data_IF_406765911139
#
_entry.id   IF_406765911139
#
_cell.length_a   1.000
_cell.length_b   1.000
_cell.length_c   1.000
_cell.angle_alpha   90.00
_cell.angle_beta   90.00
_cell.angle_gamma   90.00
#
_symmetry.space_group_name_H-M   'P 1'
#
loop_
_entity.id
_entity.type
_entity.pdbx_description
1 polymer ?
#
# COMPACT_ATOMS: atom_id res chain seq x y z
N UNK A 1 14.68 11.84 9.66
CA UNK A 1 13.21 12.45 9.77
C UNK A 1 13.04 12.88 10.93
N UNK A 2 12.92 14.30 10.95
CA UNK A 2 13.02 15.79 11.75
C UNK A 2 11.77 16.04 12.02
N UNK A 3 10.78 15.96 10.68
CA UNK A 3 9.23 16.50 11.21
C UNK A 3 8.56 15.34 10.60
N UNK A 4 7.13 15.33 11.74
CA UNK A 4 5.91 14.97 11.07
C UNK A 4 4.75 15.54 10.98
N UNK A 5 3.72 15.90 10.38
CA UNK A 5 2.39 16.10 10.08
C UNK A 5 1.19 15.41 9.82
N UNK A 6 0.34 15.74 10.24
CA UNK A 6 -0.59 14.50 10.58
C UNK A 6 -2.32 15.59 9.83
N UNK A 7 -2.84 14.36 9.20
CA UNK A 7 -4.09 15.32 8.47
C UNK A 7 -5.59 14.28 8.86
N UNK A 8 -6.26 14.91 9.01
CA UNK A 8 -7.76 14.08 9.46
C UNK A 8 -8.02 12.85 8.62
N UNK A 9 -7.71 12.87 7.06
CA UNK A 9 -8.18 11.65 6.63
C UNK A 9 -6.92 11.14 5.62
N UNK A 10 -6.61 9.85 6.10
CA UNK A 10 -5.64 9.19 5.30
C UNK A 10 -4.99 9.50 4.49
N UNK A 11 -6.44 9.23 3.23
CA UNK A 11 -6.85 9.96 1.77
C UNK A 11 -6.16 11.50 1.76
N UNK A 12 -6.18 12.13 2.20
CA UNK A 12 -6.09 13.98 2.54
C UNK A 12 -4.29 13.96 2.68
N UNK A 13 -3.22 13.15 3.48
CA UNK A 13 -2.27 13.28 3.39
C UNK A 13 -1.54 13.01 1.66
N UNK A 14 -1.88 11.82 0.96
CA UNK A 14 -1.37 11.62 -0.23
C UNK A 14 -1.25 12.83 -1.26
N UNK A 15 -2.95 13.00 -1.22
CA UNK A 15 -3.63 14.30 -2.29
C UNK A 15 -3.07 15.53 -1.84
N UNK A 16 -2.66 16.12 -0.59
CA UNK A 16 -2.22 17.47 0.20
C UNK A 16 -1.01 17.35 0.13
N UNK A 17 -0.41 16.38 0.06
CA UNK A 17 1.27 15.72 0.37
C UNK A 17 1.99 16.53 -1.11
N UNK A 18 1.58 15.28 -2.16
CA UNK A 18 1.81 15.52 -3.09
C UNK A 18 1.66 16.83 -4.07
N UNK A 19 0.47 17.16 -3.79
CA UNK A 19 0.00 18.45 -4.57
C UNK A 19 0.97 19.25 -4.33
N UNK A 20 0.80 19.90 -2.86
CA UNK A 20 1.41 21.16 -2.30
C UNK A 20 3.28 20.85 -2.60
N UNK A 21 4.04 19.63 -2.12
CA UNK A 21 5.36 20.10 -2.79
C UNK A 21 5.23 19.98 -4.35
N UNK A 22 4.88 19.32 -5.19
CA UNK A 22 5.28 19.44 -6.12
C UNK A 22 4.86 21.49 -7.04
N UNK A 23 3.74 21.65 -6.30
CA UNK A 23 3.08 23.58 -6.41
C UNK A 23 4.24 23.84 -6.46
N UNK A 24 4.90 24.06 -4.90
CA UNK A 24 5.74 24.62 -3.99
C UNK A 24 7.36 24.80 -5.11
N UNK A 25 7.66 24.05 -5.98
CA UNK A 25 8.60 23.45 -6.74
C UNK A 25 8.39 24.01 -8.09
N UNK A 26 9.07 25.25 -8.29
CA UNK A 26 8.70 25.34 -9.99
C UNK A 26 9.75 24.31 -11.11
N UNK A 27 8.43 24.48 -11.94
CA UNK A 27 8.61 23.64 -12.74
C UNK A 27 8.80 21.97 -12.27
N UNK A 28 8.23 21.46 -11.53
CA UNK A 28 8.38 20.18 -11.24
C UNK A 28 8.12 19.34 -11.98
N UNK A 29 9.12 18.00 -12.25
CA UNK A 29 8.26 17.09 -12.52
C UNK A 29 7.93 15.84 -11.85
N UNK A 30 6.94 15.47 -12.43
CA UNK A 30 6.37 14.33 -11.33
C UNK A 30 6.43 12.77 -12.19
N UNK A 31 7.43 11.50 -11.58
CA UNK A 31 7.25 10.57 -12.29
C UNK A 31 6.78 9.85 -11.49
N UNK A 32 5.82 9.15 -11.70
CA UNK A 32 4.67 8.41 -10.55
C UNK A 32 4.57 6.99 -11.34
N UNK A 33 4.26 5.49 -10.53
CA UNK A 33 4.49 4.43 -10.45
C UNK A 33 2.92 4.16 -11.57
N UNK A 34 2.64 3.86 -12.41
CA UNK A 34 1.56 3.36 -12.95
C UNK A 34 0.31 2.52 -11.76
N UNK A 35 0.44 1.97 -11.36
CA UNK A 35 -0.06 1.47 -9.95
C UNK A 35 -0.25 2.03 -8.79
N UNK A 36 0.05 3.05 -8.61
CA UNK A 36 -0.16 4.24 -7.37
C UNK A 36 -1.67 4.58 -6.67
N UNK A 37 -2.05 4.46 -5.46
CA UNK A 37 -2.85 4.59 -4.85
C UNK A 37 -3.52 5.93 -5.56
N UNK A 38 -5.25 5.54 -5.68
CA UNK A 38 -5.98 7.14 -6.42
C UNK A 38 -5.54 8.27 -5.75
N UNK A 39 -5.26 8.32 -4.26
CA UNK A 39 -5.29 9.27 -3.62
C UNK A 39 -3.98 10.21 -3.69
N UNK A 40 -3.00 9.15 -4.46
CA UNK A 40 -1.59 9.59 -4.79
C UNK A 40 -1.59 10.43 -6.74
N UNK A 41 -2.28 9.66 -7.35
CA UNK A 41 -2.97 9.76 -8.68
C UNK A 41 -3.63 11.58 -8.41
N UNK A 42 -4.76 11.70 -7.45
CA UNK A 42 -5.21 12.73 -7.06
C UNK A 42 -4.16 13.93 -7.09
N UNK A 43 -3.48 13.57 -5.70
CA UNK A 43 -2.48 14.54 -5.51
C UNK A 43 -1.76 15.29 -6.85
N UNK A 44 -1.09 13.90 -7.75
CA UNK A 44 0.12 14.23 -9.09
C UNK A 44 -1.23 14.94 -9.89
N UNK A 45 -2.25 14.70 -9.91
CA UNK A 45 -3.18 15.67 -10.83
C UNK A 45 -3.72 17.29 -10.44
N UNK A 46 -4.27 17.14 -8.96
CA UNK A 46 -4.24 18.73 -8.39
C UNK A 46 -2.76 19.83 -8.56
N UNK A 47 -1.66 19.18 -8.34
CA UNK A 47 -0.62 19.22 -8.85
C UNK A 47 -0.15 20.31 -9.65
N UNK A 48 -1.04 20.39 -11.02
CA UNK A 48 -0.93 20.54 -12.07
C UNK A 48 0.45 21.11 -13.32
N UNK A 49 1.24 19.79 -12.36
CA UNK A 49 2.65 19.53 -12.45
C UNK A 49 2.59 18.73 -14.28
N UNK A 50 3.48 18.90 -14.66
CA UNK A 50 4.13 17.94 -15.90
C UNK A 50 4.24 16.41 -14.73
N UNK A 51 3.91 15.52 -15.55
CA UNK A 51 4.18 14.06 -14.79
C UNK A 51 4.19 13.49 -16.12
N UNK A 52 5.15 11.92 -15.83
CA UNK A 52 5.30 10.92 -16.66
C UNK A 52 4.96 10.14 -15.85
N UNK A 53 4.58 8.79 -16.15
CA UNK A 53 3.59 7.32 -15.71
C UNK A 53 5.05 6.80 -15.98
N UNK A 54 5.45 6.13 -15.00
CA UNK A 54 6.42 4.53 -15.23
C UNK A 54 5.45 3.24 -15.15
N UNK A 55 6.14 2.35 -16.07
CA UNK A 55 5.83 0.78 -15.78
C UNK A 55 6.05 0.68 -14.31
N UNK A 56 4.62 -0.25 -13.94
CA UNK A 56 5.05 -0.60 -12.02
C UNK A 56 6.19 -1.53 -12.07
N UNK A 57 7.05 -1.20 -11.49
CA UNK A 57 8.31 -1.71 -10.36
C UNK A 57 9.30 -1.51 -11.41
N UNK A 58 8.94 -1.07 -12.86
CA UNK A 58 10.15 -1.01 -13.65
C UNK A 58 11.14 -0.06 -13.49
N UNK A 59 11.95 -0.29 -12.88
CA UNK A 59 13.38 0.91 -12.71
C UNK A 59 13.91 1.27 -13.86
N UNK A 60 14.03 0.16 -14.85
CA UNK A 60 14.72 0.53 -16.25
C UNK A 60 14.13 1.28 -16.73
N UNK A 61 12.13 1.44 -16.96
CA UNK A 61 11.74 2.56 -17.75
C UNK A 61 11.90 3.53 -16.98
N UNK A 62 11.86 3.84 -15.19
CA UNK A 62 11.83 5.46 -14.36
C UNK A 62 13.48 5.58 -15.08
N UNK A 63 14.39 5.17 -14.95
CA UNK A 63 15.82 5.74 -15.56
C UNK A 63 15.65 6.29 -16.81
N UNK A 64 14.84 5.83 -17.75
CA UNK A 64 14.60 6.43 -19.47
C UNK A 64 14.06 7.71 -18.88
N UNK A 65 13.07 7.58 -18.25
CA UNK A 65 12.19 8.62 -18.41
C UNK A 65 13.07 9.76 -17.25
N UNK A 66 13.87 9.65 -16.09
CA UNK A 66 14.95 10.26 -15.44
C UNK A 66 16.17 10.93 -16.51
N UNK A 67 16.58 10.22 -17.62
CA UNK A 67 17.23 10.43 -18.27
C UNK A 67 16.50 11.69 -19.22
N UNK A 68 15.72 11.33 -19.65
CA UNK A 68 14.86 12.00 -20.65
C UNK A 68 14.92 13.32 -20.09
N UNK A 69 14.61 13.96 -18.89
CA UNK A 69 14.02 15.11 -18.62
C UNK A 69 15.73 16.03 -18.15
N UNK A 70 15.48 17.41 -17.98
CA UNK A 70 16.32 18.39 -17.98
C UNK A 70 17.32 17.96 -16.66
N UNK A 71 18.67 17.84 -17.16
CA UNK A 71 19.23 17.64 -15.79
C UNK A 71 18.99 18.28 -14.43
N UNK A 72 19.30 19.56 -14.55
CA UNK A 72 18.98 20.46 -13.60
C UNK A 72 17.73 20.57 -12.79
N UNK A 73 16.32 20.04 -13.92
CA UNK A 73 15.27 20.38 -13.43
C UNK A 73 14.31 19.51 -12.39
N UNK A 74 13.93 19.99 -10.98
CA UNK A 74 13.45 19.73 -10.37
C UNK A 74 12.60 18.19 -10.92
N UNK A 75 12.67 16.98 -9.89
CA UNK A 75 11.84 15.87 -10.22
C UNK A 75 11.40 15.09 -8.98
N UNK A 76 9.92 15.00 -9.02
CA UNK A 76 9.36 13.81 -7.78
C UNK A 76 9.11 12.50 -8.09
N UNK A 77 9.70 11.17 -7.71
CA UNK A 77 9.50 9.99 -7.87
C UNK A 77 8.02 9.51 -6.83
N UNK A 78 7.06 9.34 -7.09
CA UNK A 78 6.10 9.12 -5.94
C UNK A 78 5.65 7.41 -6.08
N UNK A 79 5.55 6.56 -5.50
CA UNK A 79 5.31 5.50 -5.44
C UNK A 79 5.11 4.92 -4.24
N UNK A 80 4.04 3.64 -3.96
CA UNK A 80 4.16 2.83 -2.90
C UNK A 80 5.16 2.13 -2.38
N UNK A 81 5.49 1.74 -1.41
CA UNK A 81 6.71 0.95 -0.68
C UNK A 81 5.90 -0.80 -0.95
N UNK A 82 4.56 -0.87 -0.60
CA UNK A 82 3.71 -2.06 -0.82
C UNK A 82 2.58 -1.99 -1.41
N UNK A 83 2.24 -2.26 -2.47
CA UNK A 83 1.10 -2.13 -3.20
C UNK A 83 -0.03 -2.33 -3.07
N UNK A 84 -1.03 -1.89 -2.43
CA UNK A 84 -2.43 -2.12 -2.58
C UNK A 84 -3.26 -3.71 -2.42
N UNK A 85 -2.87 -3.52 -3.71
CA UNK A 85 -3.91 -4.55 -4.69
C UNK A 85 -3.30 -6.27 -5.08
N UNK A 86 -2.18 -6.06 -5.39
CA UNK A 86 -0.95 -7.09 -5.70
C UNK A 86 -0.50 -7.66 -4.43
N UNK A 87 0.15 -6.55 -3.53
CA UNK A 87 0.63 -7.08 -2.49
C UNK A 87 2.03 -7.64 -3.06
N UNK A 88 2.71 -6.57 -3.51
CA UNK A 88 4.22 -6.63 -3.79
C UNK A 88 4.63 -5.29 -3.16
N UNK A 89 6.14 -5.24 -3.36
CA UNK A 89 7.03 -4.32 -3.17
C UNK A 89 7.57 -3.91 -3.88
N UNK A 90 8.07 -2.45 -3.78
CA UNK A 90 9.16 -1.67 -4.52
C UNK A 90 10.52 -1.85 -4.36
N UNK A 91 10.85 -1.61 -5.68
CA UNK A 91 12.64 -2.11 -5.68
C UNK A 91 12.81 -1.25 -4.50
N UNK A 92 12.83 -0.12 -3.32
CA UNK A 92 13.29 1.11 -2.92
C UNK A 92 14.68 1.14 -3.12
N UNK A 93 15.40 0.25 -2.80
CA UNK A 93 16.80 0.89 -2.91
C UNK A 93 17.63 0.67 -4.44
N UNK A 94 16.57 0.62 -5.59
CA UNK A 94 17.14 0.54 -6.52
C UNK A 94 16.44 2.29 -6.95
N UNK A 95 15.37 2.62 -6.38
CA UNK A 95 15.04 3.64 -6.97
C UNK A 95 15.72 4.83 -5.86
N UNK A 96 15.70 4.61 -4.71
CA UNK A 96 16.67 5.50 -4.00
C UNK A 96 17.96 5.57 -4.83
N UNK A 97 18.77 4.85 -4.95
CA UNK A 97 20.26 4.96 -6.14
C UNK A 97 19.72 5.73 -7.32
N UNK A 98 18.72 5.54 -8.33
CA UNK A 98 18.18 6.71 -9.28
C UNK A 98 17.84 8.27 -8.63
N UNK A 99 17.25 8.33 -7.69
CA UNK A 99 16.72 9.61 -6.84
C UNK A 99 18.02 10.25 -6.37
N UNK A 100 19.04 9.51 -6.51
CA UNK A 100 20.39 10.06 -5.58
C UNK A 100 20.63 10.60 -7.08
N UNK A 101 21.22 9.86 -7.98
CA UNK A 101 22.02 10.44 -9.09
C UNK A 101 21.11 11.10 -10.17
N UNK A 102 20.21 11.27 -10.06
CA UNK A 102 19.61 12.15 -11.07
C UNK A 102 18.97 13.63 -10.66
N UNK A 103 19.00 13.32 -8.95
CA UNK A 103 18.74 14.30 -8.18
C UNK A 103 17.37 14.68 -8.34
N UNK A 104 16.43 14.12 -7.72
CA UNK A 104 15.03 13.56 -7.57
C UNK A 104 14.84 13.42 -6.13
N UNK A 105 13.66 14.17 -6.20
CA UNK A 105 12.85 13.64 -4.63
C UNK A 105 12.17 12.45 -4.71
N UNK A 106 12.01 11.91 -3.56
CA UNK A 106 11.20 10.72 -2.99
C UNK A 106 10.31 10.83 -2.18
N UNK A 107 8.61 10.53 -2.59
CA UNK A 107 7.71 10.56 -2.58
C UNK A 107 7.40 8.97 -2.02
N UNK A 108 7.56 8.31 -0.73
CA UNK A 108 6.96 6.96 -0.58
C UNK A 108 5.63 6.63 0.32
N UNK A 109 4.33 5.84 -0.08
CA UNK A 109 3.64 5.66 0.31
C UNK A 109 3.83 4.60 0.92
N UNK A 110 3.44 4.69 2.59
CA UNK A 110 3.71 3.23 3.37
C UNK A 110 2.61 2.77 3.93
N UNK A 111 1.26 3.09 3.15
CA UNK A 111 -0.11 2.96 4.17
C UNK A 111 -0.56 1.62 4.83
N UNK A 112 0.23 0.43 3.50
CA UNK A 112 0.11 -0.62 3.71
C UNK A 112 1.24 -0.89 4.29
N UNK A 113 2.32 -0.52 5.07
CA UNK A 113 3.30 -1.36 5.31
C UNK A 113 3.65 -0.72 7.23
N UNK A 114 3.38 0.36 6.91
CA UNK A 114 3.39 1.06 9.02
C UNK A 114 2.63 0.30 9.25
N UNK A 115 3.52 -0.03 11.02
CA UNK A 115 2.87 -1.13 11.86
C UNK A 115 2.94 -2.43 11.61
N UNK A 116 3.13 -2.88 10.48
CA UNK A 116 3.55 -4.09 9.87
C UNK A 116 4.51 -4.62 9.14
N UNK A 117 5.62 -4.15 8.95
CA UNK A 117 6.74 -4.08 8.88
C UNK A 117 7.73 -3.19 9.62
N UNK A 118 9.13 -3.93 9.56
CA UNK A 118 10.46 -3.09 10.24
C UNK A 118 10.53 -3.49 12.02
N UNK A 119 11.68 -3.35 12.10
CA UNK A 119 11.73 -3.89 13.45
C UNK A 119 10.80 -3.30 14.38
N UNK A 120 10.38 -1.86 13.90
CA UNK A 120 10.24 -1.24 15.25
C UNK A 120 8.42 -0.77 14.30
N UNK A 121 8.25 -1.23 13.22
CA UNK A 121 7.15 -0.98 12.69
C UNK A 121 6.84 0.39 11.99
N UNK A 122 8.04 0.72 11.16
CA UNK A 122 8.20 1.72 10.64
C UNK A 122 7.89 1.54 9.30
N UNK A 123 7.54 0.19 8.96
CA UNK A 123 7.12 0.24 7.00
C UNK A 123 8.07 -0.51 7.01
N UNK A 124 7.87 -0.57 5.22
CA UNK A 124 9.14 -1.46 4.03
C UNK A 124 10.31 -1.10 4.25
N UNK A 125 10.46 0.35 3.99
CA UNK A 125 11.45 1.52 3.98
C UNK A 125 12.47 1.33 4.79
N UNK A 126 11.93 0.91 6.45
CA UNK A 126 12.44 0.40 7.66
C UNK A 126 12.86 -1.14 7.76
N UNK A 127 12.44 -2.11 6.74
CA UNK A 127 12.76 -3.49 7.06
C UNK A 127 13.87 -3.81 5.84
N UNK A 128 13.67 -2.51 4.59
CA UNK A 128 15.04 -2.71 3.63
C UNK A 128 16.07 -1.67 3.95
N UNK A 129 15.82 -0.69 4.88
CA UNK A 129 17.68 0.04 5.49
C UNK A 129 17.54 1.50 4.47
N UNK A 130 16.13 1.68 3.70
CA UNK A 130 15.79 2.13 2.97
C UNK A 130 15.22 4.04 3.37
N UNK A 131 14.95 4.19 4.95
CA UNK A 131 14.83 4.98 5.16
C UNK A 131 14.96 6.63 5.56
N UNK A 132 16.31 6.89 5.47
CA UNK A 132 17.07 7.75 5.49
C UNK A 132 17.44 8.02 4.36
N UNK A 133 17.21 7.15 2.96
CA UNK A 133 17.21 7.55 2.01
C UNK A 133 15.81 8.50 0.86
N UNK A 134 14.75 8.48 1.58
CA UNK A 134 13.36 8.62 1.21
C UNK A 134 13.00 10.20 1.79
N UNK A 135 12.84 11.11 0.93
CA UNK A 135 12.42 12.61 1.63
C UNK A 135 11.63 12.70 2.69
N UNK A 136 10.20 12.12 1.37
CA UNK A 136 9.02 12.34 2.27
C UNK A 136 8.48 10.42 2.60
N UNK A 137 8.08 9.99 3.58
CA UNK A 137 7.16 8.88 3.95
C UNK A 137 5.72 9.33 4.39
N UNK A 138 4.78 8.88 3.88
CA UNK A 138 3.06 8.93 4.13
C UNK A 138 2.95 7.80 4.74
N UNK A 139 2.27 7.98 5.69
CA UNK A 139 1.71 6.64 6.25
C UNK A 139 0.10 6.94 6.82
N UNK A 140 -0.89 6.01 7.15
CA UNK A 140 -1.83 6.16 7.55
C UNK A 140 -1.71 5.53 9.32
N UNK A 141 -2.95 6.44 10.05
CA UNK A 141 -3.57 5.75 11.29
C UNK A 141 -4.25 4.87 11.20
N UNK A 142 -5.21 4.61 10.29
CA UNK A 142 -6.50 4.14 9.90
C UNK A 142 -6.47 2.33 9.69
N UNK A 143 -5.26 1.78 9.97
CA UNK A 143 -5.09 0.76 9.28
C UNK A 143 -4.13 -0.37 10.74
N UNK A 144 -3.18 -0.35 10.62
CA UNK A 144 -2.53 -1.05 11.52
C UNK A 144 -2.48 -0.10 13.10
N UNK A 145 -2.92 0.72 13.09
CA UNK A 145 -2.94 1.54 14.82
C UNK A 145 -4.18 1.19 14.97
N UNK A 146 -4.73 1.22 14.16
CA UNK A 146 -6.58 0.62 14.42
C UNK A 146 -7.11 2.92 15.13
N UNK A 147 -6.90 3.37 14.16
CA UNK A 147 -7.29 5.08 14.53
C UNK A 147 -7.97 5.50 13.47
N UNK A 148 -8.26 7.21 13.53
CA UNK A 148 -8.55 7.55 12.05
C UNK A 148 -7.46 8.61 11.72
N UNK A 149 -7.24 8.95 10.61
CA UNK A 149 -6.05 10.06 9.87
C UNK A 149 -5.03 9.43 9.75
N UNK A 150 -4.47 10.35 8.56
CA UNK A 150 -2.72 10.29 8.43
C UNK A 150 -1.63 10.84 8.27
N UNK A 151 -0.38 11.05 8.21
CA UNK A 151 0.33 11.74 8.10
C UNK A 151 1.47 12.05 7.41
N UNK A 152 2.62 12.69 6.77
CA UNK A 152 3.77 12.95 6.22
C UNK A 152 5.04 13.27 7.51
N UNK A 153 5.73 12.27 7.06
CA UNK A 153 7.32 12.38 7.92
C UNK A 153 8.51 12.67 6.90
N UNK A 154 9.23 13.70 7.21
CA UNK A 154 10.59 14.25 6.17
C UNK A 154 11.04 14.90 7.13
N UNK A 155 11.73 15.64 6.42
CA UNK A 155 12.73 16.99 6.76
C UNK A 155 11.67 18.07 7.50
N UNK A 156 11.90 18.74 8.34
CA UNK A 156 11.16 19.50 9.02
C UNK A 156 11.16 20.69 8.12
N UNK A 157 11.62 21.33 7.36
CA UNK A 157 11.69 22.27 6.70
C UNK A 157 10.64 22.33 5.18
N UNK A 158 10.27 20.75 4.86
CA UNK A 158 9.84 20.20 4.25
C UNK A 158 8.12 20.25 4.71
N UNK A 159 8.06 19.42 5.48
CA UNK A 159 7.00 19.11 6.98
C UNK A 159 6.11 20.80 6.74
N UNK A 160 7.01 21.55 7.43
CA UNK A 160 6.64 23.03 7.57
C UNK A 160 5.73 23.26 6.29
N UNK A 161 6.84 23.62 5.86
CA UNK A 161 5.95 24.17 3.67
C UNK A 161 4.82 24.01 3.76
N UNK A 162 4.41 22.19 3.79
CA UNK A 162 3.34 21.50 3.50
C UNK A 162 2.30 22.38 4.85
N UNK A 163 2.57 22.01 6.09
CA UNK A 163 1.91 22.91 6.81
C UNK A 163 1.16 23.69 6.60
N UNK A 164 2.27 24.50 6.17
CA UNK A 164 2.20 26.54 6.20
C UNK A 164 0.97 26.94 4.38
N UNK A 165 1.38 25.36 3.32
CA UNK A 165 0.97 26.06 2.27
C UNK A 165 -0.21 25.01 1.69
N UNK A 166 -0.25 24.31 2.47
CA UNK A 166 -1.57 22.74 1.96
C UNK A 166 -2.54 22.85 2.33
N UNK A 167 -3.78 23.48 1.61
CA UNK A 167 -5.14 24.04 1.54
C UNK A 167 -5.85 22.89 2.72
N UNK A 168 -5.11 21.24 2.12
CA UNK A 168 -6.27 20.31 2.59
C UNK A 168 -5.59 19.64 3.99
N UNK A 169 -4.81 21.06 4.65
CA UNK A 169 -3.99 20.87 5.81
C UNK A 169 -4.88 21.99 6.60
N UNK A 170 -4.50 23.48 6.02
CA UNK A 170 -4.90 24.52 6.43
C UNK A 170 -6.72 24.64 7.14
N UNK A 171 -7.47 24.30 6.04
CA UNK A 171 -8.84 24.31 5.63
C UNK A 171 -9.60 23.00 6.42
N UNK A 172 -8.96 22.34 7.18
CA UNK A 172 -9.46 21.06 7.52
C UNK A 172 -9.42 21.30 9.59
N UNK A 173 -10.10 20.05 10.13
CA UNK A 173 -10.30 20.00 11.06
C UNK A 173 -9.02 19.22 11.75
N UNK A 174 -8.84 19.54 12.67
CA UNK A 174 -7.54 19.17 13.79
C UNK A 174 -8.06 17.33 13.87
N UNK A 175 -7.27 16.20 14.11
CA UNK A 175 -7.49 15.10 14.79
C UNK A 175 -7.62 15.17 16.12
N UNK A 176 -9.22 14.89 16.71
CA UNK A 176 -9.19 15.10 18.01
C UNK A 176 -8.54 14.03 18.96
N UNK A 177 -8.84 14.65 20.09
CA UNK A 177 -7.49 14.51 21.58
C UNK A 177 -7.63 13.08 21.03
N UNK A 178 -8.51 12.16 21.40
CA UNK A 178 -8.84 11.16 22.13
C UNK A 178 -8.01 9.83 20.53
N UNK A 179 -8.25 10.68 19.22
CA UNK A 179 -7.82 9.89 18.45
C UNK A 179 -6.44 9.37 18.39
N UNK A 180 -5.64 11.15 19.26
CA UNK A 180 -4.42 11.69 18.75
C UNK A 180 -3.66 10.44 20.18
N UNK A 181 -4.23 10.64 21.25
CA UNK A 181 -4.27 10.07 22.49
C UNK A 181 -3.81 8.45 21.88
N UNK A 182 -5.14 7.78 21.36
CA UNK A 182 -4.94 6.19 20.70
C UNK A 182 -3.91 5.85 19.54
N UNK A 183 -3.47 6.64 19.14
CA UNK A 183 -2.68 6.52 17.88
C UNK A 183 -1.61 6.76 18.40
N UNK A 184 -1.12 7.93 19.63
CA UNK A 184 0.14 7.56 20.13
C UNK A 184 0.36 6.40 20.97
N UNK A 185 -0.73 5.78 21.45
CA UNK A 185 -0.63 4.74 22.40
C UNK A 185 -0.10 3.34 21.50
N UNK A 186 -1.00 2.99 20.31
CA UNK A 186 -0.58 2.34 19.23
C UNK A 186 0.62 2.13 18.95
N UNK A 187 1.00 3.72 18.42
CA UNK A 187 2.34 3.32 17.82
C UNK A 187 3.43 3.11 18.98
N UNK A 188 3.48 3.67 20.54
CA UNK A 188 4.23 3.15 21.18
C UNK A 188 4.23 2.14 21.56
N UNK A 189 3.10 1.04 21.49
CA UNK A 189 3.04 -0.42 21.44
C UNK A 189 3.65 -0.93 20.75
N UNK A 190 3.23 -0.72 19.03
CA UNK A 190 3.70 -1.75 17.91
C UNK A 190 5.79 -1.06 18.02
N UNK A 191 5.90 0.18 18.74
CA UNK A 191 7.37 0.46 18.26
C UNK A 191 7.88 -0.59 19.33
N UNK A 192 7.50 -0.87 20.07
CA UNK A 192 8.10 -1.96 21.43
C UNK A 192 8.11 -3.23 21.44
N UNK A 193 6.68 -3.88 20.17
CA UNK A 193 6.24 -4.60 20.85
C UNK A 193 6.43 -5.69 18.95
N UNK A 194 7.17 -6.64 19.00
CA UNK A 194 7.44 -7.50 17.90
C UNK A 194 6.15 -8.63 17.46
N UNK A 195 5.72 -9.13 18.52
CA UNK A 195 4.48 -10.27 18.63
C UNK A 195 3.63 -10.15 17.30
N UNK A 196 3.12 -8.67 17.37
CA UNK A 196 1.87 -8.86 16.63
C UNK A 196 2.04 -8.92 14.96
N UNK A 197 3.83 -8.29 14.78
CA UNK A 197 3.76 -7.98 13.09
C UNK A 197 4.62 -9.99 13.53
N UNK A 198 5.48 -10.48 14.02
CA UNK A 198 5.65 -11.48 13.37
C UNK A 198 4.65 -12.91 13.36
N UNK A 199 3.11 -12.93 14.79
CA UNK A 199 2.54 -13.49 14.32
C UNK A 199 1.32 -12.62 12.66
N UNK A 200 1.27 -11.83 12.31
CA UNK A 200 1.07 -11.48 11.56
C UNK A 200 1.98 -12.01 9.92
N UNK A 201 2.89 -12.04 9.88
CA UNK A 201 3.60 -12.59 9.12
C UNK A 201 3.08 -14.14 8.70
N UNK A 202 3.63 -14.68 9.66
CA UNK A 202 2.87 -16.31 10.33
C UNK A 202 1.75 -16.64 9.53
N UNK A 203 0.50 -15.92 9.95
CA UNK A 203 -0.39 -15.78 9.60
C UNK A 203 -0.46 -15.80 8.49
N UNK A 204 -0.12 -14.77 7.53
CA UNK A 204 -0.22 -14.97 5.60
C UNK A 204 0.08 -15.68 5.42
N UNK A 205 1.58 -16.46 5.96
CA UNK A 205 1.98 -17.51 5.28
C UNK A 205 1.35 -18.74 5.48
N UNK A 206 0.57 -18.86 6.78
CA UNK A 206 -0.45 -19.89 6.73
C UNK A 206 -1.62 -20.11 5.75
N UNK A 207 -2.17 -19.03 5.66
CA UNK A 207 -3.32 -18.81 4.41
C UNK A 207 -2.94 -18.71 3.30
N UNK A 208 -1.61 -18.74 2.70
CA UNK A 208 -1.41 -18.90 1.84
C UNK A 208 -0.74 -20.24 1.29
N UNK A 209 -0.55 -20.67 2.23
CA UNK A 209 -0.12 -22.23 2.18
C UNK A 209 -1.13 -22.90 1.86
N UNK A 210 -2.56 -23.00 3.14
CA UNK A 210 -3.74 -23.48 2.85
C UNK A 210 -4.51 -23.36 1.56
N UNK A 211 -4.52 -21.84 1.12
CA UNK A 211 -5.15 -22.14 -0.30
C UNK A 211 -4.46 -22.11 -1.28
N UNK A 212 -3.38 -22.38 -1.66
CA UNK A 212 -2.12 -23.34 -2.35
C UNK A 212 -2.52 -24.34 -2.46
N UNK A 213 -2.40 -25.31 -0.81
CA UNK A 213 -3.05 -26.85 -1.03
C UNK A 213 -4.39 -27.50 -1.29
N UNK A 214 -5.30 -26.04 -1.53
CA UNK A 214 -7.11 -26.42 -1.97
C UNK A 214 -6.70 -25.95 -3.45
N UNK A 215 -5.15 -25.60 -4.10
CA UNK A 215 -5.27 -25.63 -5.68
C UNK A 215 -6.22 -23.59 -6.07
N UNK A 216 -7.17 -23.27 -5.21
CA UNK A 216 -7.11 -21.97 -5.24
C UNK A 216 -6.01 -20.46 -6.17
N UNK A 217 -6.53 -19.96 -6.86
CA UNK A 217 -5.84 -18.84 -7.77
C UNK A 217 -5.06 -18.26 -7.29
N UNK A 218 -4.30 -18.27 -6.08
CA UNK A 218 -3.23 -17.23 -5.20
C UNK A 218 -2.42 -16.34 -6.17
N UNK A 219 -2.68 -15.16 -5.79
CA UNK A 219 -1.66 -14.57 -6.77
C UNK A 219 -0.01 -14.36 -5.93
N UNK A 220 1.08 -14.52 -7.25
CA UNK A 220 2.23 -14.49 -6.15
C UNK A 220 2.72 -13.20 -5.48
N UNK A 221 2.42 -13.36 -4.12
CA UNK A 221 2.21 -12.21 -2.99
C UNK A 221 3.64 -12.68 -2.02
N UNK A 222 4.67 -11.88 -1.84
CA UNK A 222 5.58 -11.99 -0.70
C UNK A 222 4.85 -11.07 0.94
N UNK A 223 4.24 -10.27 0.94
CA UNK A 223 3.45 -9.82 2.14
C UNK A 223 2.66 -10.22 2.33
N UNK A 224 1.89 -9.54 3.58
CA UNK A 224 0.42 -10.30 4.02
C UNK A 224 -0.65 -10.28 3.32
N UNK A 225 -0.62 -9.39 2.21
CA UNK A 225 -1.72 -9.26 1.37
C UNK A 225 -2.16 -10.65 0.52
N UNK A 226 -2.71 -11.15 0.43
CA UNK A 226 -3.34 -11.83 -0.43
C UNK A 226 -4.30 -12.33 -1.24
N UNK A 227 -3.77 -12.24 -2.39
CA UNK A 227 -5.39 -12.25 -3.50
C UNK A 227 -5.45 -13.08 -4.19
N UNK A 228 -6.58 -13.05 -4.17
CA UNK A 228 -7.06 -14.85 -4.86
C UNK A 228 -7.69 -14.23 -6.68
N UNK A 229 -7.16 -14.72 -7.46
CA UNK A 229 -8.15 -14.13 -8.65
C UNK A 229 -9.28 -14.93 -8.79
N UNK A 230 -9.87 -14.15 -9.38
CA UNK A 230 -11.45 -15.01 -9.88
C UNK A 230 -11.73 -14.08 -11.33
N UNK A 231 -11.15 -12.94 -11.57
CA UNK A 231 -11.15 -12.62 -13.28
C UNK A 231 -12.55 -13.05 -14.10
N UNK A 232 -13.51 -12.27 -13.39
CA UNK A 232 -14.69 -11.82 -13.82
C UNK A 232 -15.34 -10.83 -12.50
N UNK A 233 -16.19 -10.08 -12.64
CA UNK A 233 -16.80 -9.06 -11.73
C UNK A 233 -18.01 -9.17 -10.90
N UNK A 234 -18.63 -9.55 -11.93
CA UNK A 234 -19.87 -10.33 -11.39
C UNK A 234 -19.54 -11.57 -10.43
N UNK A 235 -19.00 -12.63 -11.14
CA UNK A 235 -18.25 -13.83 -9.81
C UNK A 235 -17.55 -13.18 -8.44
N UNK A 236 -16.99 -12.79 -8.85
CA UNK A 236 -16.15 -12.05 -7.82
C UNK A 236 -16.90 -11.09 -6.72
N UNK A 237 -18.21 -10.90 -6.92
CA UNK A 237 -19.37 -10.48 -6.41
C UNK A 237 -19.93 -11.28 -5.53
N UNK A 238 -20.32 -11.97 -6.28
CA UNK A 238 -21.18 -13.29 -6.28
C UNK A 238 -20.14 -13.97 -4.91
N UNK A 239 -18.87 -14.40 -5.15
CA UNK A 239 -18.34 -15.21 -4.38
C UNK A 239 -18.35 -14.34 -2.67
N UNK A 240 -17.60 -12.96 -2.77
CA UNK A 240 -18.25 -12.18 -1.46
C UNK A 240 -19.22 -12.51 -0.87
N UNK A 241 -20.29 -12.56 -1.81
CA UNK A 241 -21.55 -12.44 -1.08
C UNK A 241 -21.59 -13.82 -0.59
N UNK A 242 -21.77 -14.58 -1.33
CA UNK A 242 -21.72 -16.21 -0.54
C UNK A 242 -21.23 -16.24 0.63
N UNK A 243 -19.68 -16.68 0.56
CA UNK A 243 -18.84 -16.22 1.85
C UNK A 243 -19.33 -15.70 2.98
N UNK A 244 -20.18 -14.63 2.56
CA UNK A 244 -20.35 -13.53 3.72
C UNK A 244 -22.16 -14.33 4.08
N UNK A 245 -22.85 -14.72 3.35
CA UNK A 245 -24.29 -15.11 3.74
C UNK A 245 -23.95 -16.41 3.96
N UNK A 246 -23.20 -17.42 3.80
CA UNK A 246 -23.60 -18.74 4.36
C UNK A 246 -22.29 -19.25 4.99
N UNK A 247 -21.41 -18.40 5.17
CA UNK A 247 -19.98 -18.81 5.73
C UNK A 247 -19.77 -17.81 7.37
N UNK A 248 -20.49 -16.71 7.18
CA UNK A 248 -20.31 -15.93 8.00
C UNK A 248 -18.62 -14.87 7.54
N UNK A 249 -18.02 -15.27 6.34
CA UNK A 249 -16.75 -14.57 6.52
C UNK A 249 -16.97 -13.51 5.40
N UNK A 250 -16.67 -12.29 5.67
CA UNK A 250 -16.47 -10.95 4.82
C UNK A 250 -15.42 -11.15 4.00
N UNK A 251 -14.86 -11.06 2.86
CA UNK A 251 -14.11 -10.44 2.05
C UNK A 251 -14.06 -9.56 0.81
N UNK A 252 -13.43 -8.60 1.35
CA UNK A 252 -13.70 -7.52 0.01
C UNK A 252 -13.55 -7.90 -1.03
N UNK A 253 -14.39 -7.89 -2.24
CA UNK A 253 -14.61 -8.05 -3.83
C UNK A 253 -13.45 -6.51 -4.36
N UNK A 254 -12.53 -7.14 -5.31
CA UNK A 254 -11.66 -6.09 -6.12
C UNK A 254 -11.94 -6.06 -7.13
N UNK A 255 -12.81 -5.13 -7.98
CA UNK A 255 -13.63 -5.11 -9.58
C UNK A 255 -12.92 -3.90 -9.74
N UNK A 256 -13.10 -3.69 -11.47
CA UNK A 256 -13.21 -2.40 -12.20
C UNK A 256 -14.15 -1.24 -10.96
N UNK A 257 -13.40 -0.15 -11.07
CA UNK A 257 -12.27 0.31 -12.02
C UNK A 257 -10.65 0.26 -10.98
N UNK A 258 -11.11 -0.19 -9.90
CA UNK A 258 -9.52 -0.79 -8.98
C UNK A 258 -8.47 -0.98 -9.11
N UNK A 259 -8.95 -2.11 -10.21
CA UNK A 259 -8.26 -3.16 -10.99
C UNK A 259 -8.88 -3.27 -12.47
N UNK A 260 -7.46 -3.86 -13.15
CA UNK A 260 -8.25 -3.67 -14.42
C UNK A 260 -9.17 -4.83 -14.78
N UNK A 261 -9.95 -4.60 -16.44
CA UNK A 261 -10.68 -5.98 -15.94
C UNK A 261 -10.92 -7.14 -16.71
N UNK A 262 -11.02 -8.18 -16.20
CA UNK A 262 -10.22 -9.91 -16.02
C UNK A 262 -8.95 -10.02 -15.12
N UNK A 263 -8.96 -9.05 -13.85
CA UNK A 263 -8.05 -8.87 -13.36
C UNK A 263 -8.63 -8.73 -11.40
N UNK A 264 -10.10 -8.81 -11.44
CA UNK A 264 -10.85 -8.83 -10.41
C UNK A 264 -10.58 -9.95 -9.07
N UNK A 265 -10.34 -9.83 -8.30
CA UNK A 265 -10.06 -10.84 -6.99
C UNK A 265 -10.33 -10.54 -5.79
N UNK A 266 -10.63 -11.25 -4.93
CA UNK A 266 -10.67 -11.55 -3.48
C UNK A 266 -9.37 -10.89 -2.86
N UNK A 267 -9.37 -9.98 -2.12
CA UNK A 267 -8.25 -9.27 -1.38
C UNK A 267 -8.53 -9.91 0.26
N UNK A 268 -7.65 -10.89 0.31
CA UNK A 268 -7.45 -11.95 2.21
C UNK A 268 -6.56 -10.88 2.72
N UNK A 269 -6.46 -10.15 4.09
CA UNK A 269 -5.32 -10.04 4.90
C UNK A 269 -5.58 -10.29 6.05
N UNK A 270 -4.97 -11.20 6.54
CA UNK A 270 -5.46 -12.35 7.52
C UNK A 270 -4.81 -11.16 8.64
N UNK A 271 -4.57 -11.26 9.81
CA UNK A 271 -4.75 -10.67 11.04
C UNK A 271 -3.73 -11.27 12.58
N UNK A 272 -3.19 -11.26 12.91
CA UNK A 272 -2.62 -11.78 13.89
C UNK A 272 -3.33 -12.86 14.89
N UNK A 273 -4.95 -12.11 15.00
CA UNK A 273 -5.48 -13.05 15.63
C UNK A 273 -6.15 -14.25 15.24
N UNK A 274 -6.31 -14.23 13.48
CA UNK A 274 -7.06 -15.59 12.74
C UNK A 274 -6.28 -16.78 13.40
N UNK A 275 -6.37 -17.48 13.85
CA UNK A 275 -5.93 -18.55 14.57
C UNK A 275 -6.06 -20.16 13.31
N UNK A 276 -6.01 -21.38 13.40
CA UNK A 276 -5.89 -22.58 12.82
C UNK A 276 -6.91 -22.60 12.17
N UNK A 277 -7.87 -22.63 13.46
CA UNK A 277 -9.65 -23.43 12.67
C UNK A 277 -9.85 -22.24 11.77
N UNK A 278 -9.62 -20.66 12.13
CA UNK A 278 -9.97 -19.66 11.25
C UNK A 278 -9.88 -19.82 10.03
N UNK A 279 -8.55 -20.12 9.54
CA UNK A 279 -7.71 -20.01 8.63
C UNK A 279 -8.18 -21.38 7.85
N UNK A 280 -8.35 -22.41 8.38
CA UNK A 280 -8.70 -23.78 7.83
C UNK A 280 -10.19 -24.07 7.37
N UNK A 281 -11.35 -22.78 7.91
CA UNK A 281 -12.59 -22.79 8.01
C UNK A 281 -12.52 -21.76 6.48
N UNK A 282 -12.01 -20.65 6.48
CA UNK A 282 -11.37 -19.77 5.42
C UNK A 282 -11.36 -20.59 4.28
N UNK A 283 -10.23 -21.55 4.26
CA UNK A 283 -9.98 -22.73 2.98
C UNK A 283 -11.16 -23.46 2.50
N UNK A 284 -12.18 -23.64 3.54
CA UNK A 284 -13.62 -24.76 3.19
C UNK A 284 -14.16 -23.95 2.50
N UNK A 285 -14.69 -23.09 2.98
CA UNK A 285 -15.50 -21.73 2.60
C UNK A 285 -15.41 -21.16 1.08
N UNK A 286 -13.99 -21.13 0.69
CA UNK A 286 -13.58 -20.60 -0.33
C UNK A 286 -13.56 -22.15 -1.23
N UNK A 287 -13.49 -23.14 -1.15
CA UNK A 287 -13.39 -23.85 -1.89
C UNK A 287 -15.19 -24.72 -2.14
N UNK A 288 -15.95 -24.36 -1.42
CA UNK A 288 -17.45 -24.66 -1.61
C UNK A 288 -17.99 -23.46 -2.23
N UNK A 289 -17.38 -22.18 -2.08
CA UNK A 289 -17.80 -20.68 -3.02
C UNK A 289 -17.15 -21.24 -4.65
N UNK A 290 -15.95 -21.93 -5.02
CA UNK A 290 -15.36 -22.05 -6.00
C UNK A 290 -16.23 -23.06 -6.82
N UNK A 291 -16.71 -24.36 -5.96
CA UNK A 291 -17.47 -25.41 -6.77
C UNK A 291 -18.50 -24.86 -7.49
N UNK A 292 -19.14 -24.18 -6.35
CA UNK A 292 -20.87 -23.95 -6.24
C UNK A 292 -20.68 -22.91 -7.41
N UNK A 293 -19.99 -22.11 -7.97
CA UNK A 293 -19.77 -20.82 -8.71
C UNK A 293 -19.11 -21.38 -10.10
N UNK A 294 -18.77 -22.65 -9.90
CA UNK A 294 -18.04 -22.84 -11.43
C UNK A 294 -16.58 -22.43 -11.64
N UNK A 295 -15.86 -22.20 -10.52
CA UNK A 295 -14.46 -21.20 -11.08
C UNK A 295 -13.55 -21.85 -11.07
N UNK A 296 -12.58 -21.40 -12.23
CA UNK A 296 -11.24 -22.05 -12.38
C UNK A 296 -10.21 -22.54 -11.24
N UNK A 297 -10.26 -23.64 -10.99
CA UNK A 297 -9.02 -23.73 -10.04
C UNK A 297 -7.67 -23.92 -10.54
N UNK A 298 -6.26 -23.50 -9.88
CA UNK A 298 -4.82 -23.20 -10.56
C UNK A 298 -4.80 -24.78 -10.56
N UNK A 299 -4.70 -25.72 -12.09
CA UNK A 299 -4.35 -26.90 -12.07
C UNK A 299 -2.87 -26.98 -11.83
N UNK A 300 -2.30 -27.45 -10.98
CA UNK A 300 -1.20 -28.24 -10.19
C UNK A 300 -0.36 -28.89 -11.66
N UNK A 301 0.68 -28.04 -12.72
CA UNK A 301 1.46 -28.95 -13.35
C UNK A 301 1.61 -30.45 -12.84
N UNK A 302 1.21 -31.52 -13.06
CA UNK A 302 1.11 -32.50 -13.03
C UNK A 302 2.95 -32.87 -12.74
N UNK A 303 3.27 -33.57 -11.71
CA UNK A 303 4.44 -33.55 -11.33
C UNK A 303 4.61 -34.80 -12.84
N UNK A 304 5.47 -34.53 -13.63
CA UNK A 304 6.27 -35.42 -14.02
C UNK A 304 6.75 -36.66 -13.71
N UNK A 305 6.13 -37.88 -13.79
CA UNK A 305 6.97 -38.87 -12.96
C UNK A 305 7.99 -39.41 -13.93
#
# INVERSE_FOLDING_TARGET
>A
MTGVQTCALPILSNETGIATIAKLIPDCLILSDALNHNSMIAGVRQSGCEKRIWRHNDTAHLEELLRAAAPNRPKLIVFETLYSMDGDVAPLQRICDLAERYGAMTYADEVHAVGMYGARGAGVAERDGAMDRIDVLEGTLAKAFGCVGGYIAGKSALVDAVRSYAPGFIFTTALPPPVCAAATAAIRHLKSSNWERARHQERAGRVKAVLNAAALPVMPSYTHIVPVMVGDPEHCKAASDLLLAEHGIYIQPINYPTVPRGSERLRITPTPYHDDALVDALAEALADVWDRLGLALNRRPLAAE
#
